data_IF_839461098572
#
_entry.id   IF_839461098572
#
_cell.length_a   1.000
_cell.length_b   1.000
_cell.length_c   1.000
_cell.angle_alpha   90.00
_cell.angle_beta   90.00
_cell.angle_gamma   90.00
#
_symmetry.space_group_name_H-M   'P 1'
#
loop_
_entity.id
_entity.type
_entity.pdbx_description
1 polymer ?
#
# COMPACT_ATOMS: atom_id res chain seq x y z
N UNK A 1 -5.91 -7.73 -18.25
CA UNK A 1 -4.04 -7.67 -18.92
C UNK A 1 -3.90 -8.00 -20.57
N UNK A 2 -3.26 -9.58 -20.05
CA UNK A 2 -3.16 -10.24 -21.04
C UNK A 2 -4.18 -10.35 -22.45
N UNK A 3 -5.70 -10.31 -22.49
CA UNK A 3 -6.64 -10.96 -23.45
C UNK A 3 -7.01 -9.14 -24.45
N UNK A 4 -6.69 -8.06 -23.68
CA UNK A 4 -6.77 -6.63 -24.14
C UNK A 4 -5.81 -6.27 -24.76
N UNK A 5 -4.78 -6.64 -23.51
CA UNK A 5 -3.47 -6.50 -24.12
C UNK A 5 -2.79 -4.81 -23.80
N UNK A 6 -1.62 -4.90 -24.11
CA UNK A 6 -0.60 -3.64 -24.02
C UNK A 6 -1.57 -1.82 -24.55
N UNK A 7 -1.95 -1.21 -23.42
CA UNK A 7 -2.15 -0.01 -24.25
C UNK A 7 -1.06 0.37 -25.76
N UNK A 8 -1.27 1.50 -26.27
CA UNK A 8 -0.97 1.94 -27.14
C UNK A 8 0.57 2.79 -27.07
N UNK A 9 1.34 2.55 -27.40
CA UNK A 9 2.68 3.34 -26.70
C UNK A 9 3.31 3.13 -25.76
N UNK A 10 2.59 2.08 -25.36
CA UNK A 10 3.19 1.66 -23.74
C UNK A 10 4.90 0.88 -23.97
N UNK A 11 4.70 0.43 -25.49
CA UNK A 11 6.66 -0.72 -25.64
C UNK A 11 6.43 -0.17 -27.05
N UNK A 12 7.94 0.14 -27.35
CA UNK A 12 8.24 0.34 -28.98
C UNK A 12 8.50 -0.32 -29.66
N UNK A 13 8.69 -1.08 -30.43
CA UNK A 13 9.17 -1.51 -31.80
C UNK A 13 10.35 -2.28 -31.32
N UNK A 14 11.24 -2.04 -30.54
CA UNK A 14 12.37 -2.33 -29.75
C UNK A 14 12.06 -3.12 -28.61
N UNK A 15 11.05 -3.33 -27.79
CA UNK A 15 10.32 -3.61 -26.82
C UNK A 15 10.92 -2.77 -25.34
N UNK A 16 11.30 -1.57 -25.76
CA UNK A 16 11.57 -0.53 -24.94
C UNK A 16 10.08 -0.27 -24.06
N UNK A 17 10.31 -0.33 -22.51
CA UNK A 17 9.14 0.59 -21.61
C UNK A 17 9.31 2.31 -21.92
N UNK A 18 8.09 2.46 -22.38
CA UNK A 18 7.68 3.73 -22.25
C UNK A 18 6.59 3.78 -21.03
N UNK A 19 7.18 5.03 -19.97
CA UNK A 19 6.36 5.13 -18.48
C UNK A 19 4.80 5.96 -19.76
N UNK A 20 3.77 6.07 -18.98
CA UNK A 20 2.93 6.67 -19.30
C UNK A 20 2.10 7.46 -18.19
N UNK A 21 2.56 8.56 -17.66
CA UNK A 21 2.78 9.06 -16.64
C UNK A 21 1.23 9.18 -16.05
N UNK A 22 0.80 9.21 -14.80
CA UNK A 22 -0.51 9.61 -14.10
C UNK A 22 -0.83 11.26 -14.12
N UNK A 23 -2.28 11.13 -14.73
CA UNK A 23 -2.89 12.53 -15.28
C UNK A 23 -3.00 13.61 -14.22
N UNK A 24 -2.91 13.42 -12.56
CA UNK A 24 -3.38 13.93 -11.65
C UNK A 24 -2.79 13.47 -10.82
N UNK A 25 -1.73 13.38 -10.19
CA UNK A 25 -1.18 13.40 -8.61
C UNK A 25 -1.63 13.85 -7.88
N UNK A 26 -2.02 15.13 -7.78
CA UNK A 26 -2.85 15.62 -6.25
C UNK A 26 -3.63 14.46 -6.27
N UNK A 27 -4.87 14.92 -6.91
CA UNK A 27 -5.60 13.15 -6.91
C UNK A 27 -5.70 11.77 -6.92
N UNK A 28 -4.81 11.25 -7.22
CA UNK A 28 -4.09 10.37 -6.91
C UNK A 28 -3.84 9.93 -5.16
N UNK A 29 -3.25 11.10 -5.10
CA UNK A 29 -2.84 11.38 -3.58
C UNK A 29 -3.90 11.46 -2.40
N UNK A 30 -4.95 11.99 -3.10
CA UNK A 30 -6.31 12.43 -2.23
C UNK A 30 -7.20 11.08 -2.06
N UNK A 31 -6.86 10.19 -3.91
CA UNK A 31 -7.60 9.01 -3.75
C UNK A 31 -6.86 7.69 -2.55
N UNK A 32 -5.34 7.68 -2.57
CA UNK A 32 -4.53 7.25 -1.48
C UNK A 32 -4.76 6.88 -0.14
N UNK A 33 -5.13 8.04 0.21
CA UNK A 33 -5.85 8.59 1.91
C UNK A 33 -7.32 8.22 1.63
N UNK A 34 -8.11 8.67 1.06
CA UNK A 34 -9.69 7.90 0.94
C UNK A 34 -9.20 6.56 0.82
N UNK A 35 -8.94 5.82 0.10
CA UNK A 35 -8.51 4.56 0.53
C UNK A 35 -7.80 4.06 1.91
N UNK A 36 -6.65 4.42 2.37
CA UNK A 36 -5.98 4.30 3.92
C UNK A 36 -7.17 4.19 4.85
N UNK A 37 -7.67 5.78 4.76
CA UNK A 37 -9.04 5.73 5.32
C UNK A 37 -9.78 4.75 5.55
N UNK A 38 -10.86 4.28 4.59
CA UNK A 38 -11.62 3.11 4.65
C UNK A 38 -10.63 1.91 4.44
N UNK A 39 -9.53 1.67 4.66
CA UNK A 39 -9.30 0.17 4.73
C UNK A 39 -9.25 0.46 6.14
N UNK A 40 -9.02 0.86 7.12
CA UNK A 40 -9.71 0.73 8.85
C UNK A 40 -10.50 0.09 9.01
N UNK A 41 -12.19 0.74 8.47
CA UNK A 41 -13.43 0.02 8.19
C UNK A 41 -13.18 -1.52 7.55
N UNK A 42 -12.29 -1.46 6.66
CA UNK A 42 -12.20 -3.12 5.62
C UNK A 42 -11.33 -3.77 6.92
N UNK A 43 -10.46 -3.62 7.53
CA UNK A 43 -9.35 -4.86 7.97
C UNK A 43 -10.01 -4.63 9.58
N UNK A 44 -10.51 -3.22 10.23
CA UNK A 44 -11.00 -3.63 11.79
C UNK A 44 -12.62 -3.83 11.81
N UNK A 45 -13.59 -3.86 10.51
CA UNK A 45 -14.91 -4.41 10.86
C UNK A 45 -14.91 -5.93 10.26
N UNK A 46 -13.87 -6.17 9.90
CA UNK A 46 -13.57 -8.09 9.73
C UNK A 46 -13.27 -8.14 10.97
N UNK A 47 -13.13 -7.45 12.08
CA UNK A 47 -13.58 -8.57 13.40
C UNK A 47 -14.63 -8.70 13.69
N UNK A 48 -15.95 -8.45 12.53
CA UNK A 48 -16.96 -8.29 12.82
C UNK A 48 -17.83 -8.82 14.56
N UNK A 49 -17.43 -7.99 15.41
CA UNK A 49 -17.92 -8.15 16.88
C UNK A 49 -17.39 -7.12 17.60
N UNK A 50 -18.01 -6.19 18.28
CA UNK A 50 -17.91 -5.09 19.48
C UNK A 50 -18.31 -5.02 20.54
N UNK A 51 -18.95 -6.63 21.20
CA UNK A 51 -19.64 -6.67 22.17
C UNK A 51 -19.16 -6.57 23.40
N UNK A 52 -17.95 -6.66 23.11
CA UNK A 52 -16.82 -7.26 24.69
C UNK A 52 -15.72 -5.91 24.35
N UNK A 53 -15.00 -5.56 25.89
CA UNK A 53 -13.58 -4.92 25.75
C UNK A 53 -12.62 -5.81 24.85
N UNK A 54 -13.01 -7.13 24.76
CA UNK A 54 -11.66 -7.93 24.19
C UNK A 54 -11.66 -7.61 22.35
N UNK A 55 -12.63 -7.75 22.40
CA UNK A 55 -13.33 -7.32 20.65
C UNK A 55 -12.95 -5.84 20.47
N UNK A 56 -12.84 -4.75 21.18
CA UNK A 56 -12.98 -3.59 21.05
C UNK A 56 -11.10 -3.30 20.95
N UNK A 57 -10.45 -4.09 21.83
CA UNK A 57 -8.64 -4.17 22.04
C UNK A 57 -8.22 -4.87 20.55
N UNK A 58 -9.13 -5.87 19.59
CA UNK A 58 -9.15 -6.45 18.80
C UNK A 58 -9.04 -5.60 17.63
N UNK A 59 -10.03 -5.15 17.55
CA UNK A 59 -10.40 -3.38 16.41
C UNK A 59 -8.72 -2.71 16.91
N UNK A 60 -8.55 -2.47 17.80
CA UNK A 60 -7.45 -1.34 17.97
C UNK A 60 -6.02 -1.61 17.45
N UNK A 61 -6.14 -2.87 17.90
CA UNK A 61 -4.36 -3.21 17.12
C UNK A 61 -4.56 -3.74 15.69
N UNK A 62 -6.07 -4.28 15.20
CA UNK A 62 -6.15 -4.14 13.76
C UNK A 62 -5.95 -2.89 13.22
N UNK A 63 -6.32 -1.92 13.68
CA UNK A 63 -6.00 -0.41 13.35
C UNK A 63 -4.80 -0.25 13.38
N UNK A 64 -4.17 -0.10 14.37
CA UNK A 64 -2.95 0.13 14.23
C UNK A 64 -1.82 -0.59 13.41
N UNK A 65 -2.01 -1.68 13.34
CA UNK A 65 -1.40 -2.75 12.28
C UNK A 65 -1.45 -2.30 11.06
N UNK A 66 -2.58 -2.12 10.52
CA UNK A 66 -3.54 -1.70 9.57
C UNK A 66 -2.41 -0.06 8.85
N UNK A 67 -2.33 0.48 9.84
CA UNK A 67 -1.80 1.90 9.80
C UNK A 67 -0.44 1.95 9.31
N UNK A 68 0.61 1.21 10.52
CA UNK A 68 2.23 0.76 10.55
C UNK A 68 2.64 -0.12 8.93
N UNK A 69 2.10 -0.97 8.70
CA UNK A 69 2.03 -1.71 7.45
C UNK A 69 1.60 -0.58 6.22
N UNK A 70 0.90 0.53 6.31
CA UNK A 70 1.06 1.13 4.95
C UNK A 70 2.24 2.42 5.36
N UNK A 71 2.57 2.70 6.52
CA UNK A 71 3.32 3.77 6.69
C UNK A 71 5.05 2.60 6.52
N UNK A 72 5.01 1.42 6.45
CA UNK A 72 6.27 0.92 6.48
C UNK A 72 6.56 0.49 4.87
N UNK A 73 5.25 0.83 4.22
CA UNK A 73 5.29 0.10 3.05
C UNK A 73 5.72 1.50 2.43
N UNK A 74 5.15 2.99 2.44
CA UNK A 74 5.59 3.95 1.90
C UNK A 74 7.28 4.45 2.06
N UNK A 75 7.51 3.80 3.41
CA UNK A 75 9.03 4.28 3.97
C UNK A 75 10.08 3.76 3.24
N UNK A 76 9.44 2.26 3.22
CA UNK A 76 10.47 1.45 2.10
C UNK A 76 10.25 2.31 0.66
N UNK A 77 9.26 2.11 0.25
CA UNK A 77 9.50 2.84 -0.92
C UNK A 77 10.25 3.92 -1.57
N UNK A 78 10.01 5.09 -0.18
CA UNK A 78 10.73 6.23 -0.30
C UNK A 78 11.82 6.31 0.10
N UNK A 79 12.59 5.08 0.37
CA UNK A 79 14.34 4.79 0.72
C UNK A 79 14.72 3.77 -0.67
N UNK A 80 13.92 3.46 -0.70
CA UNK A 80 14.66 2.20 -2.11
C UNK A 80 14.44 3.51 -2.95
N UNK A 81 13.19 3.95 -3.89
CA UNK A 81 13.34 4.74 -4.86
C UNK A 81 14.41 6.04 -4.64
N UNK A 82 14.94 6.39 -3.46
CA UNK A 82 15.86 7.24 -3.52
C UNK A 82 17.27 6.83 -3.63
N UNK A 83 17.40 5.50 -3.24
CA UNK A 83 18.45 4.93 -3.91
C UNK A 83 18.78 4.42 -5.02
N UNK A 84 17.69 4.12 -5.75
CA UNK A 84 17.69 3.42 -7.02
C UNK A 84 17.73 4.75 -8.45
N UNK A 85 16.83 5.17 -7.76
CA UNK A 85 16.30 6.63 -9.08
C UNK A 85 17.59 7.96 -8.48
N UNK A 86 17.92 7.86 -7.48
CA UNK A 86 18.68 9.24 -6.68
C UNK A 86 17.37 10.42 -6.74
N UNK A 87 15.94 10.37 -6.40
CA UNK A 87 15.04 10.89 -5.91
C UNK A 87 13.64 10.16 -5.53
N UNK A 88 12.79 10.54 -4.69
CA UNK A 88 12.05 10.62 -4.07
C UNK A 88 10.70 10.29 -5.29
N UNK A 89 10.05 8.97 -5.67
CA UNK A 89 8.67 8.93 -6.53
C UNK A 89 7.73 9.13 -5.66
N UNK A 90 6.81 10.21 -5.92
CA UNK A 90 5.28 10.13 -5.31
C UNK A 90 5.09 8.73 -5.59
N UNK A 91 4.77 8.70 -7.01
CA UNK A 91 3.79 7.73 -7.51
C UNK A 91 4.20 6.08 -6.64
N UNK A 92 4.98 6.14 -6.48
CA UNK A 92 6.10 4.65 -6.05
C UNK A 92 5.69 5.26 -4.32
N UNK A 93 5.86 6.14 -3.84
CA UNK A 93 5.43 6.10 -2.60
C UNK A 93 4.07 5.86 -2.03
N UNK A 94 2.97 6.31 -3.36
CA UNK A 94 1.25 6.17 -2.78
C UNK A 94 1.46 4.73 -3.03
N UNK A 95 1.99 3.80 -3.94
CA UNK A 95 1.95 2.65 -4.64
C UNK A 95 2.77 1.81 -3.07
N UNK A 96 3.16 2.22 -2.66
CA UNK A 96 4.03 2.16 -1.18
C UNK A 96 2.68 1.74 -0.12
N UNK A 97 2.50 2.64 0.25
CA UNK A 97 0.82 2.65 1.05
C UNK A 97 0.22 1.85 0.73
N UNK A 98 -0.38 1.16 -0.63
CA UNK A 98 -1.76 0.75 -0.63
C UNK A 98 -1.28 -0.64 -0.70
N UNK A 99 0.31 -1.13 -0.94
CA UNK A 99 0.58 -2.54 -0.77
C UNK A 99 1.04 -2.80 0.47
N UNK A 100 1.28 -2.21 1.29
CA UNK A 100 1.32 -2.62 2.69
C UNK A 100 -0.29 -2.50 3.07
N UNK A 101 -0.69 -2.23 2.74
CA UNK A 101 -2.26 -2.14 3.20
C UNK A 101 -2.47 -3.44 2.69
N UNK A 102 -2.49 -3.76 1.81
CA UNK A 102 -2.67 -5.19 1.00
C UNK A 102 -2.26 -6.37 1.87
N UNK A 103 -0.81 -6.17 1.55
CA UNK A 103 -0.33 -6.89 2.53
C UNK A 103 -0.27 -7.63 3.86
N UNK A 104 -0.94 -6.52 4.55
CA UNK A 104 -1.34 -6.75 6.25
C UNK A 104 -2.58 -7.56 6.56
N UNK A 105 -3.94 -6.72 5.20
CA UNK A 105 -5.05 -7.34 5.05
C UNK A 105 -5.41 -8.90 5.40
N UNK A 106 -4.62 -10.19 5.06
CA UNK A 106 -4.34 -11.45 5.03
C UNK A 106 -4.53 -11.66 6.76
N UNK A 107 -4.20 -11.14 7.42
CA UNK A 107 -4.11 -10.80 8.82
C UNK A 107 -3.55 -9.92 10.12
N UNK A 108 -4.50 -8.57 9.86
CA UNK A 108 -3.93 -7.62 10.55
C UNK A 108 -3.89 -7.52 12.21
N UNK A 109 -4.41 -9.05 12.51
CA UNK A 109 -4.71 -8.87 14.19
C UNK A 109 -3.90 -9.67 14.94
N UNK A 110 -2.94 -10.53 14.14
CA UNK A 110 -1.89 -11.35 14.46
C UNK A 110 -0.68 -10.72 14.77
N UNK A 111 -0.03 -9.66 14.07
CA UNK A 111 0.99 -9.44 13.83
C UNK A 111 1.55 -8.44 15.46
N UNK A 112 2.95 -8.34 15.50
CA UNK A 112 3.19 -6.85 16.36
C UNK A 112 3.15 -5.94 15.80
N UNK A 113 3.07 -4.54 16.31
CA UNK A 113 3.46 -3.42 15.54
C UNK A 113 4.75 -3.44 14.74
N UNK A 114 5.93 -3.94 14.99
CA UNK A 114 7.44 -4.06 14.08
C UNK A 114 7.11 -4.95 12.60
N UNK A 115 6.46 -6.15 13.12
CA UNK A 115 6.29 -7.06 12.38
C UNK A 115 5.10 -6.60 11.00
N UNK A 116 4.35 -6.00 11.62
CA UNK A 116 3.42 -5.11 10.68
C UNK A 116 4.06 -4.26 10.06
N UNK A 117 5.16 -3.38 10.42
CA UNK A 117 5.80 -2.26 9.73
C UNK A 117 6.69 -2.91 8.64
N UNK A 118 6.70 -4.52 8.83
CA UNK A 118 8.01 -5.26 8.28
C UNK A 118 7.23 -6.03 6.83
N UNK A 119 5.86 -6.25 7.46
CA UNK A 119 4.99 -7.11 6.12
C UNK A 119 4.46 -5.88 5.31
N UNK A 120 4.60 -4.56 5.59
CA UNK A 120 3.93 -3.47 4.68
C UNK A 120 5.13 -2.85 3.85
N UNK A 121 6.54 -2.81 4.61
CA UNK A 121 8.02 -2.67 3.80
C UNK A 121 8.13 -3.19 2.99
N UNK A 122 7.90 -4.63 2.78
CA UNK A 122 8.21 -6.03 1.90
C UNK A 122 7.04 -5.85 0.91
N UNK A 123 5.76 -5.77 0.89
CA UNK A 123 4.79 -5.26 -0.07
C UNK A 123 5.14 -3.95 -0.22
N UNK A 124 5.72 -3.12 0.05
CA UNK A 124 6.32 -1.64 -0.84
C UNK A 124 7.50 -2.11 -1.40
N UNK A 125 8.44 -2.99 -1.30
CA UNK A 125 10.09 -2.80 -1.85
C UNK A 125 9.20 -3.70 -2.90
N UNK A 126 8.38 -4.74 -3.17
CA UNK A 126 7.87 -5.57 -4.48
C UNK A 126 7.12 -4.94 -5.47
N UNK A 127 6.88 -3.33 -5.15
CA UNK A 127 5.73 -2.63 -5.90
C UNK A 127 6.77 -1.89 -6.98
N UNK A 128 8.07 -1.61 -6.23
CA UNK A 128 8.91 -0.52 -6.77
C UNK A 128 10.14 -1.34 -8.01
#
# INVERSE_FOLDING_TARGET
>A
ALIIGARKGKYAADGTVTPLPGSNLPLATLGTFILWLGWFGFNGGSQLAMGSAADAIAIANIYINTNIAAAGGVVACVILTQLIYKKVDLTMALNGALAGLVSITAGPDTPSLGLAAIIGAIGGVIVV
#
